data_IF_603366885998
#
_entry.id   IF_603366885998
#
_cell.length_a   1.000
_cell.length_b   1.000
_cell.length_c   1.000
_cell.angle_alpha   90.00
_cell.angle_beta   90.00
_cell.angle_gamma   90.00
#
_symmetry.space_group_name_H-M   'P 1'
#
loop_
_entity.id
_entity.type
_entity.pdbx_description
1 polymer ?
#
# COMPACT_ATOMS: atom_id res chain seq x y z
N UNK A 1 11.98 28.47 13.04
CA UNK A 1 10.99 27.55 14.06
C UNK A 1 10.64 26.64 13.56
N UNK A 2 11.86 25.06 13.47
CA UNK A 2 10.83 24.00 12.86
C UNK A 2 9.57 23.44 13.59
N UNK A 3 8.50 23.90 12.64
CA UNK A 3 7.13 23.61 13.20
C UNK A 3 7.24 21.80 12.77
N UNK A 4 7.17 20.95 13.56
CA UNK A 4 7.44 19.96 12.97
C UNK A 4 6.40 19.28 12.16
N UNK A 5 6.57 19.03 10.88
CA UNK A 5 5.88 18.99 9.64
C UNK A 5 5.03 17.87 9.84
N UNK A 6 3.33 17.69 10.40
CA UNK A 6 2.87 16.73 10.68
C UNK A 6 2.87 15.56 9.73
N UNK A 7 3.25 14.15 9.98
CA UNK A 7 3.36 13.06 9.27
C UNK A 7 1.63 12.48 9.34
N UNK A 8 1.56 11.47 8.02
CA UNK A 8 0.15 10.36 8.11
C UNK A 8 1.16 9.51 7.39
N UNK A 9 0.94 8.49 7.52
CA UNK A 9 1.34 7.07 7.12
C UNK A 9 -0.08 6.09 6.51
N UNK A 10 0.47 5.45 5.25
CA UNK A 10 -0.51 4.48 4.75
C UNK A 10 0.92 3.27 4.58
N UNK A 11 0.12 2.40 5.16
CA UNK A 11 1.11 0.71 4.65
C UNK A 11 0.27 0.23 3.57
N UNK A 12 1.28 -0.06 2.42
CA UNK A 12 0.74 -0.77 1.32
C UNK A 12 1.74 -2.11 1.01
N UNK A 13 0.67 -2.73 0.64
CA UNK A 13 1.17 -3.85 0.50
C UNK A 13 1.21 -4.27 -1.38
N UNK A 14 2.33 -4.61 -2.21
CA UNK A 14 2.22 -4.93 -3.20
C UNK A 14 2.18 -6.57 -3.74
N UNK A 15 1.11 -6.78 -4.32
CA UNK A 15 0.97 -8.22 -4.63
C UNK A 15 1.33 -8.03 -6.58
N UNK A 16 1.56 -9.71 -6.90
CA UNK A 16 1.50 -9.54 -8.11
C UNK A 16 0.70 -10.80 -8.42
N UNK A 17 -0.56 -10.86 -9.36
CA UNK A 17 -1.89 -11.43 -9.89
C UNK A 17 -0.85 -12.75 -10.16
N UNK A 18 -0.84 -13.79 -10.18
CA UNK A 18 -0.30 -15.49 -10.04
C UNK A 18 -1.15 -15.59 -11.58
N UNK A 19 -2.37 -15.24 -12.18
CA UNK A 19 -2.36 -15.74 -13.50
C UNK A 19 -1.86 -14.90 -14.57
N UNK A 20 -1.45 -13.56 -14.53
CA UNK A 20 -1.04 -12.28 -15.56
C UNK A 20 0.03 -11.73 -15.23
N UNK A 21 0.25 -11.88 -13.58
CA UNK A 21 1.92 -10.74 -13.26
C UNK A 21 0.77 -9.27 -13.25
N UNK A 22 -0.24 -9.03 -13.32
CA UNK A 22 -0.60 -8.11 -12.60
C UNK A 22 -0.33 -7.54 -11.52
N UNK A 23 0.06 -6.36 -11.12
CA UNK A 23 0.78 -5.64 -9.75
C UNK A 23 -0.52 -5.05 -9.34
N UNK A 24 -0.85 -5.27 -8.01
CA UNK A 24 -1.70 -4.46 -7.11
C UNK A 24 -1.23 -3.67 -5.69
N UNK A 25 -1.75 -2.78 -5.69
CA UNK A 25 -1.29 -2.24 -4.30
C UNK A 25 -2.49 -2.03 -3.33
N UNK A 26 -2.37 -2.31 -2.11
CA UNK A 26 -3.16 -2.71 -1.68
C UNK A 26 -3.06 -2.37 0.20
N UNK A 27 -4.07 -1.58 1.07
CA UNK A 27 -3.67 -1.74 2.40
C UNK A 27 -3.81 -2.48 2.63
N UNK A 28 -2.23 -2.79 3.49
CA UNK A 28 -1.73 -3.81 4.14
C UNK A 28 -2.90 -5.15 5.23
N UNK A 29 -3.27 -3.69 5.82
CA UNK A 29 -4.25 -4.38 6.44
C UNK A 29 -5.43 -5.01 6.08
N UNK A 30 -6.02 -4.48 5.00
CA UNK A 30 -6.88 -5.27 3.93
C UNK A 30 -6.45 -6.70 3.30
N UNK A 31 -4.88 -6.40 2.79
CA UNK A 31 -4.47 -7.50 2.00
C UNK A 31 -3.73 -8.83 2.59
N UNK A 32 -3.02 -8.36 3.63
CA UNK A 32 -2.64 -9.22 4.57
C UNK A 32 -3.22 -9.59 5.76
N UNK A 33 -3.58 -8.81 6.88
CA UNK A 33 -4.33 -9.34 8.27
C UNK A 33 -5.36 -9.92 7.71
N UNK A 34 -6.07 -9.11 7.22
CA UNK A 34 -7.62 -9.52 7.05
C UNK A 34 -7.41 -11.16 5.98
N UNK A 35 -6.52 -10.84 5.29
CA UNK A 35 -6.47 -12.81 4.71
C UNK A 35 -7.16 -12.16 3.30
N UNK A 36 -8.14 -11.70 2.39
CA UNK A 36 -9.24 -11.66 1.79
C UNK A 36 -8.19 -11.82 0.33
N UNK A 37 -9.31 -13.08 0.04
CA UNK A 37 -9.01 -12.82 -1.52
C UNK A 37 -9.56 -11.87 -2.06
N UNK A 38 -9.03 -11.56 -3.65
CA UNK A 38 -9.38 -10.50 -4.54
C UNK A 38 -9.42 -10.96 -5.63
N UNK A 39 -9.84 -10.33 -6.50
CA UNK A 39 -10.47 -10.79 -8.01
C UNK A 39 -9.77 -9.71 -8.99
N UNK A 40 -8.73 -10.56 -10.09
CA UNK A 40 -8.10 -9.77 -10.91
C UNK A 40 -8.79 -9.06 -11.99
N UNK A 41 -9.17 -7.88 -12.05
CA UNK A 41 -9.72 -7.22 -13.07
C UNK A 41 -9.12 -6.80 -14.35
N UNK A 42 -7.99 -7.54 -14.44
CA UNK A 42 -7.25 -8.22 -16.38
C UNK A 42 -7.68 -9.70 -16.65
N UNK A 43 -7.82 -10.50 -15.86
CA UNK A 43 -7.64 -11.60 -16.17
C UNK A 43 -8.26 -12.75 -15.19
N UNK A 44 -9.53 -12.34 -14.14
CA UNK A 44 -10.82 -12.71 -13.83
C UNK A 44 -10.04 -13.85 -12.37
N UNK A 45 -8.26 -13.47 -12.19
CA UNK A 45 -8.22 -14.67 -11.46
C UNK A 45 -8.33 -14.41 -9.95
N UNK A 46 -8.78 -15.55 -9.01
CA UNK A 46 -8.77 -14.71 -7.84
C UNK A 46 -7.73 -15.33 -6.98
N UNK A 47 -7.12 -14.45 -5.82
CA UNK A 47 -6.04 -15.05 -5.00
C UNK A 47 -6.23 -14.58 -4.06
N UNK A 48 -5.33 -14.59 -3.26
CA UNK A 48 -4.82 -13.87 -1.97
C UNK A 48 -3.21 -12.90 -1.91
N UNK A 49 -3.72 -11.42 -1.62
CA UNK A 49 -2.95 -10.58 -2.21
C UNK A 49 -1.38 -11.04 -0.91
N UNK A 50 -2.07 -11.34 0.42
CA UNK A 50 -0.89 -11.68 1.24
C UNK A 50 0.51 -12.61 1.13
N UNK A 51 -0.66 -13.83 0.37
CA UNK A 51 0.01 -15.07 -0.40
C UNK A 51 1.49 -14.39 -1.25
N UNK A 52 1.18 -13.80 -2.41
CA UNK A 52 1.21 -13.30 -3.25
C UNK A 52 1.98 -11.97 -3.24
N UNK A 53 2.59 -11.69 -2.05
CA UNK A 53 2.80 -10.46 -1.82
C UNK A 53 4.74 -10.47 -2.16
N UNK A 54 4.68 -9.06 -2.75
CA UNK A 54 6.38 -9.09 -4.05
C UNK A 54 6.93 -7.55 -2.92
N UNK A 55 5.86 -6.90 -1.99
CA UNK A 55 7.11 -5.56 -1.56
C UNK A 55 5.69 -4.76 -0.40
N UNK A 56 6.42 -4.80 0.44
CA UNK A 56 5.99 -3.72 1.30
C UNK A 56 6.35 -2.58 1.60
N UNK A 57 5.57 -0.80 1.30
CA UNK A 57 6.00 -0.07 1.73
C UNK A 57 5.24 0.37 2.51
N UNK A 58 5.82 1.40 3.56
CA UNK A 58 4.81 2.80 4.01
C UNK A 58 5.09 3.85 3.38
N UNK A 59 3.91 4.57 2.98
CA UNK A 59 3.60 5.65 2.34
C UNK A 59 3.82 6.86 3.78
N UNK A 60 4.66 7.88 3.43
CA UNK A 60 4.99 8.93 4.08
C UNK A 60 3.85 10.39 3.46
N UNK A 61 3.14 11.08 4.31
CA UNK A 61 2.78 12.09 4.08
C UNK A 61 2.96 13.47 4.81
N UNK A 62 3.38 14.39 4.20
CA UNK A 62 3.77 15.21 5.03
C UNK A 62 2.87 16.69 4.78
N UNK A 63 2.56 17.01 6.09
CA UNK A 63 0.86 17.73 6.29
C UNK A 63 1.61 18.98 6.09
N UNK A 64 0.94 20.62 5.75
CA UNK A 64 0.84 21.72 6.24
C UNK A 64 0.38 21.55 7.69
N UNK A 65 0.22 23.05 7.56
CA UNK A 65 -0.55 23.80 9.26
C UNK A 65 -2.06 23.61 9.12
N UNK A 66 -2.88 23.26 7.89
CA UNK A 66 -4.04 23.08 7.55
C UNK A 66 -4.33 21.56 7.73
N UNK A 67 -3.56 20.29 7.68
CA UNK A 67 -4.07 19.18 7.41
C UNK A 67 -3.81 18.61 5.84
N UNK A 68 -3.12 19.75 5.36
CA UNK A 68 -3.72 18.99 3.73
C UNK A 68 -2.19 18.89 3.65
N UNK A 69 -1.79 17.87 2.44
CA UNK A 69 -0.70 17.03 2.15
C UNK A 69 -0.07 17.99 1.74
N UNK A 70 1.37 18.56 1.46
CA UNK A 70 2.69 18.98 0.65
C UNK A 70 3.45 18.38 0.34
N UNK A 71 3.66 17.04 0.47
CA UNK A 71 4.56 16.03 -0.02
C UNK A 71 4.12 14.58 0.10
N UNK A 72 4.75 14.12 -0.46
CA UNK A 72 4.49 12.46 -0.27
C UNK A 72 6.08 11.43 -0.71
N UNK A 73 6.05 10.69 0.57
CA UNK A 73 7.23 9.90 0.11
C UNK A 73 6.99 8.36 0.48
N UNK A 74 8.05 7.43 0.88
CA UNK A 74 8.09 6.55 0.95
C UNK A 74 9.08 5.81 1.37
N UNK A 75 8.94 4.69 2.60
CA UNK A 75 10.15 3.98 2.74
C UNK A 75 9.72 2.39 2.51
N UNK A 76 10.73 1.69 2.42
CA UNK A 76 10.64 0.08 2.00
C UNK A 76 10.50 -0.53 3.35
N UNK A 77 9.32 -1.38 3.79
CA UNK A 77 9.63 -1.97 4.86
C UNK A 77 10.06 -3.53 5.30
N UNK A 78 10.67 -4.08 3.63
CA UNK A 78 11.44 -5.06 3.53
C UNK A 78 12.52 -5.23 2.80
#
# INVERSE_FOLDING_TARGET
MDMNKKKAYLDVSISACPGCGMLYADASWYAIELGADVECGKCGAEWNPGKHKTDRVLIEFALDNKGRVSDVGYKNLE
#
